data_IF_342587351643
#
_entry.id   IF_342587351643
#
_cell.length_a   1.000
_cell.length_b   1.000
_cell.length_c   1.000
_cell.angle_alpha   90.00
_cell.angle_beta   90.00
_cell.angle_gamma   90.00
#
_symmetry.space_group_name_H-M   'P 1'
#
loop_
_entity.id
_entity.type
_entity.pdbx_description
1 polymer ?
#
# COMPACT_ATOMS: atom_id res chain seq x y z
N UNK A 1 47.86 18.62 -21.70
CA UNK A 1 46.32 18.95 -21.01
C UNK A 1 45.35 18.03 -21.13
N UNK A 2 45.39 16.84 -19.89
CA UNK A 2 44.37 16.05 -20.04
C UNK A 2 43.49 16.45 -18.92
N UNK A 3 41.83 16.94 -20.00
CA UNK A 3 40.76 17.09 -19.08
C UNK A 3 39.65 15.82 -18.13
N UNK A 4 40.39 16.19 -16.91
CA UNK A 4 38.96 15.08 -16.03
C UNK A 4 37.86 15.28 -16.67
N UNK A 5 37.62 14.33 -17.51
CA UNK A 5 35.67 14.00 -17.40
C UNK A 5 35.86 13.14 -16.24
N UNK A 6 35.09 14.02 -14.90
CA UNK A 6 34.66 13.71 -14.11
C UNK A 6 33.55 12.89 -13.95
N UNK A 7 33.30 11.66 -14.20
CA UNK A 7 31.81 11.09 -14.02
C UNK A 7 31.06 11.66 -13.38
N UNK A 8 29.67 11.74 -13.83
CA UNK A 8 28.66 12.55 -12.81
C UNK A 8 28.05 11.33 -13.29
N UNK A 9 28.35 10.17 -12.40
CA UNK A 9 26.79 9.24 -12.84
C UNK A 9 26.98 8.55 -10.81
N UNK A 10 27.28 9.00 -10.32
CA UNK A 10 27.14 8.37 -8.78
C UNK A 10 26.44 9.68 -7.51
N UNK A 11 25.64 10.51 -8.21
CA UNK A 11 25.08 11.16 -7.10
C UNK A 11 23.14 11.18 -7.22
N UNK A 12 22.93 9.96 -7.62
CA UNK A 12 21.19 10.21 -7.83
C UNK A 12 21.19 8.60 -7.56
N UNK A 13 21.42 8.18 -6.96
CA UNK A 13 21.48 6.77 -5.69
C UNK A 13 19.98 6.49 -4.81
N UNK A 14 19.04 8.02 -5.11
CA UNK A 14 18.30 7.85 -3.93
C UNK A 14 17.10 7.09 -3.95
N UNK A 15 16.49 6.65 -3.20
CA UNK A 15 15.36 5.53 -3.39
C UNK A 15 13.78 6.24 -3.81
N UNK A 16 13.61 6.01 -5.15
CA UNK A 16 12.36 6.36 -6.05
C UNK A 16 11.07 5.67 -5.70
N UNK A 17 10.55 5.63 -4.59
CA UNK A 17 9.87 5.52 -3.73
C UNK A 17 8.45 5.52 -4.13
N UNK A 18 7.60 4.92 -4.54
CA UNK A 18 6.35 5.23 -4.95
C UNK A 18 5.14 4.52 -3.54
N UNK A 19 4.36 5.66 -2.51
CA UNK A 19 3.70 5.21 -2.11
C UNK A 19 2.36 4.84 -1.83
N UNK A 20 2.41 3.80 -1.90
CA UNK A 20 0.77 3.18 -2.06
C UNK A 20 -0.65 3.21 -1.42
N UNK A 21 -0.43 3.61 -0.04
CA UNK A 21 -1.08 4.22 0.94
C UNK A 21 -1.25 5.21 1.58
N UNK A 22 -2.15 5.77 1.41
CA UNK A 22 -1.66 7.56 2.45
C UNK A 22 -3.17 8.27 2.35
N UNK A 23 -3.43 8.76 3.69
CA UNK A 23 -4.30 9.59 4.13
C UNK A 23 -3.97 10.86 4.32
N UNK A 24 -3.76 11.60 3.14
CA UNK A 24 -2.88 12.91 2.72
C UNK A 24 -3.89 14.06 2.23
N UNK A 25 -5.09 13.71 1.99
CA UNK A 25 -6.32 14.91 1.40
C UNK A 25 -6.85 15.30 3.05
N UNK A 26 -6.88 16.29 3.15
CA UNK A 26 -7.30 17.37 4.00
C UNK A 26 -8.97 16.90 4.39
N UNK A 27 -9.43 17.12 5.70
CA UNK A 27 -10.55 17.02 6.21
C UNK A 27 -11.77 15.86 4.96
N UNK A 28 -10.99 14.80 4.86
CA UNK A 28 -11.72 14.12 3.84
C UNK A 28 -12.01 12.71 4.90
N UNK A 29 -11.30 12.43 5.61
CA UNK A 29 -11.22 11.30 6.63
C UNK A 29 -10.30 11.62 7.88
N UNK A 30 -9.90 10.86 8.64
CA UNK A 30 -9.38 10.68 10.16
C UNK A 30 -7.72 11.19 9.83
N UNK A 31 -7.60 10.99 8.52
CA UNK A 31 -5.90 11.59 8.02
C UNK A 31 -5.54 12.77 8.19
N UNK A 32 -4.82 13.91 7.33
CA UNK A 32 -4.74 15.48 7.38
C UNK A 32 -5.96 16.11 7.84
N UNK A 33 -5.82 17.31 8.32
CA UNK A 33 -6.99 18.01 9.21
C UNK A 33 -6.44 18.92 8.67
N UNK A 34 -5.72 19.60 7.80
CA UNK A 34 -6.09 20.77 6.77
C UNK A 34 -4.71 20.85 5.59
N UNK A 35 -4.69 21.58 5.18
CA UNK A 35 -3.32 22.12 3.52
C UNK A 35 -2.07 21.90 3.99
N UNK A 36 -2.48 22.85 5.22
CA UNK A 36 -0.52 22.72 6.05
C UNK A 36 -0.05 21.37 6.63
N UNK A 37 -0.85 20.37 7.16
CA UNK A 37 -0.73 19.07 7.12
C UNK A 37 -0.52 18.30 6.49
N UNK A 38 -1.25 18.58 5.39
CA UNK A 38 -1.06 18.20 3.78
C UNK A 38 0.84 18.25 3.16
N UNK A 39 0.41 19.74 2.94
CA UNK A 39 2.32 19.83 2.45
C UNK A 39 3.33 19.47 3.48
N UNK A 40 3.10 19.52 4.38
CA UNK A 40 4.04 19.21 5.96
C UNK A 40 4.37 17.41 5.63
N UNK A 41 3.05 16.69 5.41
CA UNK A 41 3.58 15.28 5.02
C UNK A 41 4.18 14.92 3.64
N UNK A 42 3.66 15.79 2.67
CA UNK A 42 4.19 15.79 1.41
C UNK A 42 6.19 16.00 1.16
N UNK A 43 6.34 17.43 2.44
CA UNK A 43 7.29 17.60 2.49
C UNK A 43 8.43 16.44 2.89
N UNK A 44 7.92 15.63 4.18
CA UNK A 44 8.35 14.38 4.83
C UNK A 44 8.49 13.06 3.63
N UNK A 45 7.37 13.22 2.93
CA UNK A 45 7.81 12.11 1.71
C UNK A 45 8.85 12.46 0.89
N UNK A 46 9.10 13.54 0.48
CA UNK A 46 10.01 13.77 -0.79
C UNK A 46 11.43 13.99 0.23
N UNK A 47 11.75 14.19 1.34
CA UNK A 47 12.96 14.06 2.12
C UNK A 47 13.34 12.46 2.12
N UNK A 48 12.20 11.86 2.20
CA UNK A 48 12.31 10.16 2.35
C UNK A 48 12.40 9.76 1.47
N UNK A 49 12.90 10.43 0.03
CA UNK A 49 12.76 9.63 -1.49
C UNK A 49 11.50 9.40 -2.17
N UNK A 50 10.06 9.03 -1.31
CA UNK A 50 9.27 9.36 -2.12
C UNK A 50 9.14 10.03 -3.44
N UNK A 51 8.72 9.96 -4.52
CA UNK A 51 8.29 10.35 -5.75
C UNK A 51 6.99 10.30 -6.18
N UNK A 52 6.44 9.83 -6.24
CA UNK A 52 4.61 9.54 -6.02
C UNK A 52 4.18 8.88 -5.01
N UNK A 53 2.98 9.48 -4.45
CA UNK A 53 1.67 9.16 -3.64
C UNK A 53 0.58 8.63 -4.00
N UNK A 54 -0.33 8.14 -3.79
CA UNK A 54 -1.53 7.92 -4.21
C UNK A 54 -2.18 7.85 -2.90
N UNK A 55 -3.10 8.79 -2.88
CA UNK A 55 -4.07 9.35 -1.99
C UNK A 55 -4.89 8.56 -1.83
N UNK A 56 -5.20 7.99 -0.87
CA UNK A 56 -6.18 6.80 -0.26
C UNK A 56 -6.99 7.33 0.65
N UNK A 57 -7.82 8.11 1.09
CA UNK A 57 -8.75 8.19 1.94
C UNK A 57 -9.81 7.33 2.25
N UNK A 58 -10.03 7.14 3.06
CA UNK A 58 -11.19 6.14 3.64
C UNK A 58 -12.35 5.96 3.38
N UNK A 59 -12.89 4.93 3.12
CA UNK A 59 -14.35 4.65 1.65
C UNK A 59 -15.26 4.02 2.81
N UNK A 60 -15.90 4.16 3.81
CA UNK A 60 -16.15 3.47 4.99
C UNK A 60 -17.96 3.98 5.08
N UNK A 61 -18.70 2.53 4.65
CA UNK A 61 -20.52 2.87 4.64
C UNK A 61 -20.66 3.28 5.81
N UNK A 62 -21.97 4.15 5.65
CA UNK A 62 -22.36 4.70 7.21
C UNK A 62 -21.31 5.39 7.71
N UNK A 63 -19.89 5.56 7.93
CA UNK A 63 -19.12 6.52 8.38
C UNK A 63 -18.47 7.30 8.09
N UNK A 64 -17.63 7.05 6.69
CA UNK A 64 -16.90 8.40 5.92
C UNK A 64 -16.73 8.18 4.55
N UNK A 65 -17.46 8.06 3.89
CA UNK A 65 -18.18 8.07 2.70
C UNK A 65 -17.74 9.21 1.64
N UNK A 66 -16.66 9.60 1.13
CA UNK A 66 -16.22 10.63 0.04
C UNK A 66 -17.00 10.00 -0.89
N UNK A 67 -17.03 10.78 -1.90
CA UNK A 67 -17.61 10.87 -3.40
C UNK A 67 -16.48 10.41 -4.11
N UNK A 68 -16.08 9.62 -5.07
CA UNK A 68 -14.66 9.68 -6.14
C UNK A 68 -14.70 11.20 -6.53
N UNK A 69 -15.57 11.72 -7.22
CA UNK A 69 -15.54 13.33 -7.55
C UNK A 69 -14.61 13.95 -6.63
N UNK A 70 -15.25 13.63 -5.31
CA UNK A 70 -14.25 14.34 -4.37
C UNK A 70 -13.25 14.44 -4.11
N UNK A 71 -12.78 12.99 -3.84
CA UNK A 71 -11.77 12.99 -4.00
C UNK A 71 -10.88 13.21 -4.91
N UNK A 72 -10.65 12.99 -6.30
CA UNK A 72 -10.26 13.46 -7.46
C UNK A 72 -9.84 14.92 -7.69
N UNK A 73 -10.92 15.98 -6.76
CA UNK A 73 -10.77 17.57 -6.76
C UNK A 73 -9.91 17.38 -6.07
N UNK A 74 -9.96 17.12 -4.91
CA UNK A 74 -8.91 17.24 -3.41
C UNK A 74 -7.35 17.30 -3.99
N UNK A 75 -7.59 15.39 -4.57
CA UNK A 75 -6.11 15.44 -4.98
C UNK A 75 -5.04 16.38 -6.17
N UNK A 76 -6.53 17.14 -6.88
CA UNK A 76 -6.29 18.17 -7.49
C UNK A 76 -5.77 19.53 -7.55
N UNK A 77 -6.39 19.87 -6.11
CA UNK A 77 -6.36 20.93 -5.43
C UNK A 77 -4.94 20.70 -4.72
N UNK A 78 -4.68 19.55 -4.16
CA UNK A 78 -3.27 19.14 -3.48
C UNK A 78 -1.99 19.04 -4.66
N UNK A 79 -2.42 18.67 -5.81
CA UNK A 79 -1.37 18.76 -6.91
C UNK A 79 -0.86 20.40 -6.79
N UNK A 80 -2.11 21.42 -6.99
CA UNK A 80 -1.70 22.87 -7.21
C UNK A 80 -1.19 23.52 -6.64
N UNK A 81 -1.24 22.81 -4.75
CA UNK A 81 -0.42 23.32 -3.70
C UNK A 81 1.04 22.57 -3.42
N UNK A 82 0.83 21.64 -4.32
CA UNK A 82 1.89 21.01 -3.89
C UNK A 82 3.29 21.55 -4.99
N UNK A 83 2.96 21.73 -5.97
CA UNK A 83 3.52 22.82 -7.08
C UNK A 83 4.11 23.88 -6.61
N UNK A 84 3.66 24.72 -5.90
CA UNK A 84 3.37 26.16 -5.53
C UNK A 84 4.34 26.51 -4.57
N UNK A 85 4.19 25.31 -4.01
CA UNK A 85 5.39 25.11 -2.59
C UNK A 85 6.61 24.04 -3.02
N UNK A 86 6.27 24.23 -4.11
CA UNK A 86 7.61 23.43 -5.20
C UNK A 86 8.44 22.28 -4.59
N UNK A 87 7.55 21.47 -4.38
CA UNK A 87 7.64 19.65 -3.53
C UNK A 87 7.62 18.93 -5.12
N UNK A 88 8.80 18.28 -5.11
CA UNK A 88 8.77 17.21 -6.64
C UNK A 88 8.48 15.81 -5.39
N UNK A 89 6.79 15.85 -6.19
CA UNK A 89 5.92 14.82 -5.86
C UNK A 89 5.25 14.54 -6.47
N UNK A 90 4.52 13.50 -7.39
CA UNK A 90 3.62 13.16 -7.85
C UNK A 90 2.32 12.73 -7.07
N UNK A 91 0.78 12.84 -7.10
CA UNK A 91 0.09 12.97 -6.80
C UNK A 91 -1.39 12.11 -7.36
N UNK A 92 -1.73 10.80 -7.02
CA UNK A 92 -2.39 10.09 -8.10
C UNK A 92 -3.92 9.94 -6.70
N UNK A 93 -4.73 10.06 -7.35
CA UNK A 93 -6.34 9.50 -6.94
C UNK A 93 -6.66 8.11 -6.67
N UNK A 94 -7.01 7.83 -5.10
CA UNK A 94 -7.46 6.36 -5.25
C UNK A 94 -8.36 6.37 -3.67
N UNK A 95 -8.62 4.85 -2.99
CA UNK A 95 -9.28 5.35 -2.16
C UNK A 95 -8.63 3.84 -1.22
N UNK A 96 -9.20 4.30 0.20
CA UNK A 96 -9.00 2.49 0.75
C UNK A 96 -10.74 2.89 1.57
N UNK A 97 -10.69 1.52 0.64
CA UNK A 97 -12.16 0.54 0.80
C UNK A 97 -12.87 -0.16 1.90
N UNK A 98 -12.99 0.04 2.69
CA UNK A 98 -14.05 -0.80 4.05
C UNK A 98 -14.53 -1.91 3.61
N UNK A 99 -13.92 -3.25 3.14
CA UNK A 99 -14.84 -4.74 2.91
C UNK A 99 -16.39 -4.09 3.37
N UNK A 100 -17.27 -4.13 2.68
CA UNK A 100 -19.01 -3.70 2.96
C UNK A 100 -19.66 -4.05 1.23
N UNK A 101 -20.23 -5.16 1.86
CA UNK A 101 -21.34 -5.58 0.64
C UNK A 101 -22.16 -4.13 -0.10
N UNK A 102 -22.21 -3.57 0.93
CA UNK A 102 -23.12 -2.15 0.41
C UNK A 102 -22.47 -1.62 -0.75
N UNK A 103 -21.17 -1.54 -1.03
CA UNK A 103 -20.18 -0.81 -1.52
C UNK A 103 -20.35 -1.13 -3.09
N UNK A 104 -20.23 -2.43 -2.94
CA UNK A 104 -19.94 -3.31 -4.37
C UNK A 104 -20.51 -2.36 -5.80
N UNK A 105 -21.92 -2.15 -5.56
CA UNK A 105 -22.68 -1.34 -6.92
C UNK A 105 -21.85 -0.27 -7.31
N UNK A 106 -21.02 0.45 -6.09
CA UNK A 106 -20.13 1.71 -6.77
C UNK A 106 -18.87 1.17 -6.90
N UNK A 107 -18.57 0.43 -6.86
CA UNK A 107 -16.96 -0.20 -7.22
C UNK A 107 -17.12 -0.53 -8.68
N UNK A 108 -15.77 -0.38 -9.46
CA UNK A 108 -15.64 -0.90 -10.68
C UNK A 108 -15.75 -0.25 -11.97
N UNK A 109 -16.71 -0.01 -12.13
CA UNK A 109 -16.82 -0.44 -14.13
C UNK A 109 -16.25 1.28 -14.54
N UNK A 110 -16.38 1.92 -13.88
CA UNK A 110 -15.50 3.42 -14.31
C UNK A 110 -14.70 3.07 -14.01
N UNK A 111 -13.62 2.66 -12.93
CA UNK A 111 -12.17 2.94 -12.14
C UNK A 111 -12.51 3.87 -10.86
N UNK A 112 -13.98 3.58 -10.33
CA UNK A 112 -14.20 4.55 -9.35
C UNK A 112 -13.57 3.79 -8.04
N UNK A 113 -13.19 5.07 -6.86
CA UNK A 113 -12.23 4.37 -5.85
C UNK A 113 -10.89 3.57 -6.47
N UNK A 114 -10.77 3.29 -7.34
CA UNK A 114 -9.30 2.03 -7.37
C UNK A 114 -8.38 3.41 -7.82
N UNK A 115 -7.33 2.88 -7.63
CA UNK A 115 -5.98 3.43 -7.73
C UNK A 115 -5.77 4.35 -9.21
N UNK A 116 -5.81 5.74 -9.09
CA UNK A 116 -5.15 5.99 -10.46
C UNK A 116 -6.54 6.16 -11.49
N UNK A 117 -7.65 5.20 -11.14
CA UNK A 117 -9.18 5.19 -11.55
C UNK A 117 -8.86 4.01 -12.64
N UNK A 118 -8.03 3.05 -12.49
CA UNK A 118 -7.77 1.90 -12.89
C UNK A 118 -8.19 0.94 -12.72
N UNK A 119 -7.62 -0.53 -12.78
CA UNK A 119 -8.41 -1.60 -11.99
C UNK A 119 -7.77 -1.85 -10.47
N UNK A 120 -6.82 -1.49 -10.27
CA UNK A 120 -6.66 -1.96 -8.59
C UNK A 120 -7.05 -1.12 -7.61
N UNK A 121 -7.58 -2.00 -6.43
CA UNK A 121 -8.60 -1.16 -5.47
C UNK A 121 -8.15 -1.57 -4.41
N UNK A 122 -7.12 -0.57 -3.65
CA UNK A 122 -7.40 -1.01 -2.34
C UNK A 122 -8.37 -1.21 -0.67
N UNK A 123 -8.47 -2.41 -0.36
CA UNK A 123 -9.61 -2.82 0.39
C UNK A 123 -8.69 -3.37 1.48
N UNK A 124 -9.52 -2.62 2.93
CA UNK A 124 -9.26 -3.05 4.21
C UNK A 124 -10.45 -3.70 4.81
N UNK A 125 -9.93 -4.85 5.53
CA UNK A 125 -11.16 -5.45 6.20
C UNK A 125 -11.64 -4.65 7.19
N UNK A 126 -12.91 -4.92 7.90
CA UNK A 126 -13.48 -4.79 9.26
C UNK A 126 -12.26 -4.65 10.50
N UNK A 127 -11.99 -4.21 11.18
CA UNK A 127 -11.21 -4.62 12.59
C UNK A 127 -11.57 -5.35 13.71
N UNK A 128 -13.29 -5.81 12.87
CA UNK A 128 -13.73 -6.53 14.14
C UNK A 128 -13.27 -7.94 13.91
N UNK A 129 -13.83 -8.16 12.97
CA UNK A 129 -13.65 -9.79 12.31
C UNK A 129 -13.61 -9.56 10.84
N UNK A 130 -13.12 -10.84 9.87
CA UNK A 130 -13.55 -10.73 8.65
C UNK A 130 -14.96 -11.36 8.31
N UNK A 131 -15.59 -10.38 7.37
CA UNK A 131 -16.46 -10.74 7.69
C UNK A 131 -16.68 -12.29 6.63
N UNK A 132 -18.16 -12.81 7.00
CA UNK A 132 -18.05 -14.37 6.75
C UNK A 132 -18.41 -14.21 4.57
N UNK A 133 -18.78 -12.72 4.48
CA UNK A 133 -18.92 -13.07 2.83
C UNK A 133 -17.67 -12.42 1.94
N UNK A 134 -16.73 -12.59 2.65
CA UNK A 134 -15.43 -12.21 2.31
C UNK A 134 -14.79 -12.64 0.94
N UNK A 135 -15.35 -14.35 1.02
CA UNK A 135 -14.63 -14.75 -0.46
C UNK A 135 -15.72 -14.46 -1.68
N UNK A 136 -16.93 -14.11 -1.46
CA UNK A 136 -17.96 -13.47 -2.34
C UNK A 136 -17.89 -12.14 -2.90
N UNK A 137 -16.91 -11.52 -1.60
CA UNK A 137 -16.92 -10.26 -2.06
C UNK A 137 -15.23 -10.19 -2.81
N UNK A 138 -14.92 -10.43 -2.68
CA UNK A 138 -13.23 -10.71 -3.60
C UNK A 138 -13.70 -11.37 -5.26
N UNK A 139 -14.95 -12.44 -4.90
CA UNK A 139 -14.91 -12.97 -6.27
C UNK A 139 -16.10 -11.83 -7.17
N UNK A 140 -17.10 -10.96 -6.60
CA UNK A 140 -17.73 -9.83 -7.01
C UNK A 140 -16.66 -9.36 -7.46
N UNK A 141 -15.24 -8.61 -7.24
CA UNK A 141 -14.39 -7.59 -7.40
C UNK A 141 -14.04 -8.08 -8.94
N UNK A 142 -13.81 -9.28 -8.92
CA UNK A 142 -12.94 -10.03 -10.14
C UNK A 142 -14.15 -10.09 -11.36
N UNK A 143 -15.25 -10.21 -11.15
CA UNK A 143 -16.37 -10.69 -11.76
C UNK A 143 -16.40 -8.95 -12.67
N UNK A 144 -16.46 -7.89 -11.64
CA UNK A 144 -16.42 -6.53 -12.33
C UNK A 144 -14.72 -6.45 -13.13
N UNK A 145 -13.78 -7.03 -13.23
CA UNK A 145 -12.13 -6.97 -13.53
C UNK A 145 -11.92 -5.69 -12.70
N UNK A 146 -12.00 -5.89 -11.08
CA UNK A 146 -11.58 -5.65 -10.11
C UNK A 146 -10.27 -6.06 -9.79
N UNK A 147 -8.71 -5.78 -9.41
CA UNK A 147 -7.97 -6.49 -9.33
C UNK A 147 -7.82 -5.99 -7.76
N UNK A 148 -8.34 -6.75 -6.45
CA UNK A 148 -7.90 -6.50 -5.37
C UNK A 148 -6.68 -6.58 -4.60
N UNK A 149 -6.33 -5.50 -3.94
CA UNK A 149 -4.99 -5.31 -3.13
C UNK A 149 -5.61 -5.33 -1.60
N UNK A 150 -5.19 -6.23 -0.11
CA UNK A 150 -5.22 -6.32 0.88
C UNK A 150 -4.54 -5.57 1.17
N UNK A 151 -5.29 -4.22 1.84
CA UNK A 151 -4.66 -3.16 3.07
C UNK A 151 -3.93 -4.14 4.42
N UNK A 152 -2.83 -3.60 4.13
CA UNK A 152 -2.18 -4.08 5.81
C UNK A 152 -2.33 -5.43 6.32
N UNK A 153 -2.45 -6.76 5.82
CA UNK A 153 -3.24 -7.69 5.81
C UNK A 153 -2.10 -7.84 7.46
N UNK A 154 -0.58 -7.51 7.38
CA UNK A 154 0.08 -7.55 8.53
C UNK A 154 -0.39 -7.12 10.15
N UNK A 155 -1.67 -6.63 9.86
CA UNK A 155 -2.13 -5.68 11.04
C UNK A 155 -3.76 -6.85 11.80
N UNK A 156 -4.00 -7.71 10.71
CA UNK A 156 -5.43 -8.55 11.07
C UNK A 156 -4.83 -9.56 12.61
N UNK A 157 -5.54 -9.51 13.53
CA UNK A 157 -5.29 -11.20 14.15
C UNK A 157 -5.95 -12.25 13.88
N UNK A 158 -7.15 -11.75 12.77
CA UNK A 158 -6.85 -13.32 12.36
C UNK A 158 -6.62 -13.75 11.10
N UNK A 159 -5.78 -12.91 10.17
CA UNK A 159 -5.16 -13.54 9.12
C UNK A 159 -3.93 -14.09 9.96
N UNK A 160 -3.38 -13.62 11.45
CA UNK A 160 -2.06 -13.93 11.79
C UNK A 160 -2.70 -15.36 12.33
N UNK A 161 -3.64 -15.46 12.49
CA UNK A 161 -3.97 -16.84 13.50
C UNK A 161 -4.84 -17.75 12.11
N UNK A 162 -5.21 -17.36 11.32
CA UNK A 162 -5.12 -18.07 10.13
C UNK A 162 -4.40 -18.11 8.87
N UNK A 163 -3.18 -18.10 8.55
CA UNK A 163 -2.79 -17.51 7.36
C UNK A 163 -2.89 -18.36 6.20
N UNK A 164 -3.60 -19.09 6.28
CA UNK A 164 -4.14 -20.43 4.95
C UNK A 164 -5.11 -19.27 4.42
N UNK A 165 -5.78 -18.68 4.83
CA UNK A 165 -6.76 -17.61 3.99
C UNK A 165 -6.14 -16.68 3.07
N UNK A 166 -4.48 -16.19 3.99
CA UNK A 166 -4.02 -15.48 2.78
C UNK A 166 -3.49 -16.37 1.80
N UNK A 167 -2.72 -17.54 1.91
CA UNK A 167 -3.05 -18.06 1.16
C UNK A 167 -3.52 -18.56 -0.24
N UNK A 168 -5.04 -18.72 -0.08
CA UNK A 168 -6.19 -18.24 -0.61
C UNK A 168 -6.51 -17.48 -1.16
N UNK A 169 -6.82 -16.56 -0.76
CA UNK A 169 -6.73 -15.03 -1.67
C UNK A 169 -5.51 -14.83 -2.60
N UNK A 170 -4.50 -15.11 -2.04
CA UNK A 170 -3.58 -14.64 -3.09
C UNK A 170 -3.18 -15.94 -4.41
N UNK A 171 -3.81 -16.97 -4.25
CA UNK A 171 -3.96 -17.90 -5.40
C UNK A 171 -5.06 -17.43 -6.22
N UNK A 172 -6.03 -16.61 -5.98
CA UNK A 172 -7.10 -16.23 -6.97
C UNK A 172 -6.36 -14.57 -7.12
N UNK A 173 -4.83 -14.60 -7.32
CA UNK A 173 -4.40 -13.15 -7.67
C UNK A 173 -4.31 -12.02 -6.83
N UNK A 174 -4.91 -11.90 -5.42
CA UNK A 174 -4.89 -10.94 -4.71
C UNK A 174 -3.51 -10.57 -4.64
N UNK A 175 -3.27 -8.90 -4.44
CA UNK A 175 -1.99 -8.16 -4.36
C UNK A 175 -2.33 -8.08 -2.80
N UNK A 176 -0.91 -8.26 -2.02
CA UNK A 176 -0.98 -7.59 -0.51
C UNK A 176 -0.13 -6.30 -0.68
N UNK A 177 -0.72 -5.20 0.75
CA UNK A 177 0.46 -4.10 0.55
C UNK A 177 0.51 -3.96 2.27
N UNK A 178 1.86 -4.22 2.64
CA UNK A 178 2.00 -3.64 4.15
C UNK A 178 2.10 -2.48 4.20
N UNK A 179 2.28 -1.91 5.24
CA UNK A 179 2.54 -0.63 6.00
C UNK A 179 3.92 -0.36 6.45
N UNK A 180 4.88 0.43 6.06
CA UNK A 180 6.14 0.79 6.35
C UNK A 180 6.41 0.90 8.40
N UNK A 181 5.35 1.79 8.56
CA UNK A 181 5.53 1.51 9.89
C UNK A 181 5.32 0.25 10.74
N UNK A 182 4.50 -0.64 10.10
CA UNK A 182 4.85 -2.27 10.41
C UNK A 182 6.13 -2.49 10.78
N UNK A 183 7.22 -2.75 9.39
CA UNK A 183 8.37 -2.82 9.65
C UNK A 183 9.39 -2.74 10.53
N UNK A 184 8.82 -1.39 11.39
CA UNK A 184 10.04 -0.49 12.26
C UNK A 184 9.19 -0.64 13.58
N UNK A 185 8.13 -1.36 13.73
CA UNK A 185 7.50 -1.90 15.07
C UNK A 185 6.59 -0.59 15.26
N UNK A 186 6.06 0.57 14.76
CA UNK A 186 4.78 1.70 15.05
C UNK A 186 4.03 0.42 15.42
N UNK A 187 3.36 0.02 14.72
CA UNK A 187 2.22 -1.08 15.50
C UNK A 187 2.23 -2.01 16.12
N UNK A 188 3.65 -2.26 16.59
CA UNK A 188 3.40 -3.49 17.99
C UNK A 188 4.46 -4.35 17.62
N UNK A 189 5.31 -5.11 18.49
CA UNK A 189 5.99 -6.10 18.11
C UNK A 189 5.89 -7.14 17.47
N UNK A 190 4.35 -7.56 17.45
CA UNK A 190 3.45 -8.68 16.89
C UNK A 190 3.14 -8.29 15.26
N UNK A 191 2.98 -7.19 15.25
CA UNK A 191 2.70 -6.73 13.79
C UNK A 191 3.97 -6.58 12.60
N UNK A 192 4.91 -6.06 13.82
CA UNK A 192 6.69 -6.04 13.03
C UNK A 192 6.93 -7.45 12.85
N UNK A 193 6.64 -8.61 13.54
CA UNK A 193 6.87 -9.77 13.30
C UNK A 193 6.47 -10.56 11.90
N UNK A 194 4.83 -10.41 11.84
CA UNK A 194 4.21 -10.67 10.94
C UNK A 194 4.29 -10.07 9.80
N UNK A 195 4.37 -8.65 9.61
CA UNK A 195 5.20 -7.89 8.59
C UNK A 195 6.38 -8.46 7.94
N UNK A 196 7.63 -9.10 8.77
CA UNK A 196 8.36 -9.69 8.40
C UNK A 196 8.23 -11.11 7.71
N UNK A 197 7.45 -11.56 8.67
CA UNK A 197 7.22 -13.08 7.93
C UNK A 197 6.25 -12.92 6.49
N UNK A 198 5.47 -12.47 6.03
CA UNK A 198 4.94 -12.18 4.72
C UNK A 198 5.63 -12.12 3.64
N UNK A 199 6.67 -10.76 4.45
CA UNK A 199 8.31 -10.67 3.10
C UNK A 199 8.73 -11.75 2.95
N UNK A 200 9.28 -12.71 3.82
CA UNK A 200 10.04 -13.79 3.68
C UNK A 200 9.13 -15.00 3.06
N UNK A 201 7.97 -15.03 3.28
CA UNK A 201 7.21 -15.47 2.29
C UNK A 201 6.90 -15.10 1.00
N UNK A 202 7.22 -13.89 0.66
CA UNK A 202 6.84 -12.91 -0.66
C UNK A 202 5.39 -13.00 -0.85
N UNK A 203 4.41 -12.57 0.29
CA UNK A 203 3.46 -12.09 0.52
C UNK A 203 3.27 -10.78 0.83
N UNK A 204 4.14 -9.98 0.21
CA UNK A 204 4.23 -8.59 0.40
C UNK A 204 4.34 -8.57 -1.29
N UNK A 205 3.50 -7.64 -1.85
CA UNK A 205 3.56 -6.93 -3.34
C UNK A 205 3.79 -5.36 -3.45
N UNK A 206 3.37 -5.02 -2.36
CA UNK A 206 3.08 -3.00 -2.26
C UNK A 206 3.99 -2.82 -0.64
N UNK A 207 4.23 -1.12 -0.81
CA UNK A 207 4.67 -0.86 0.25
C UNK A 207 3.49 0.31 0.26
N UNK A 208 3.01 1.01 1.40
CA UNK A 208 2.29 1.88 1.92
C UNK A 208 2.98 2.86 2.95
N UNK A 209 2.88 3.74 3.14
CA UNK A 209 3.24 4.97 4.50
C UNK A 209 1.96 4.06 5.56
N UNK A 210 0.79 4.56 4.79
CA UNK A 210 -0.56 4.68 5.54
C UNK A 210 -0.41 5.75 6.42
N UNK A 211 0.19 6.48 5.90
CA UNK A 211 0.29 8.12 6.86
C UNK A 211 -0.93 9.04 7.06
N UNK A 212 -0.84 9.12 8.24
CA UNK A 212 -2.14 10.53 8.50
C UNK A 212 -1.78 11.63 9.32
N UNK A 213 0.08 11.69 9.72
CA UNK A 213 0.14 13.40 10.61
C UNK A 213 1.54 13.17 9.78
N UNK A 214 1.83 14.40 9.97
CA UNK A 214 3.25 15.00 9.93
C UNK A 214 3.90 14.71 11.14
N UNK A 215 3.54 13.97 11.68
CA UNK A 215 4.17 13.62 13.34
C UNK A 215 3.66 11.89 14.17
N UNK A 216 4.33 11.18 14.12
CA UNK A 216 3.85 9.73 14.55
C UNK A 216 4.00 9.03 13.52
N UNK A 217 3.16 8.87 12.60
CA UNK A 217 2.42 7.96 11.73
C UNK A 217 2.18 9.16 10.49
N UNK A 218 3.66 8.81 9.91
CA UNK A 218 4.15 10.08 8.60
C UNK A 218 3.86 9.45 7.70
N UNK A 219 4.53 9.97 6.94
CA UNK A 219 4.80 9.60 5.15
C UNK A 219 6.38 9.34 4.54
N UNK A 220 7.42 9.22 5.77
CA UNK A 220 8.27 8.73 6.15
C UNK A 220 8.79 7.34 5.84
N UNK A 221 9.14 6.43 4.54
CA UNK A 221 8.81 5.44 4.05
C UNK A 221 10.68 4.71 4.54
N UNK A 222 11.84 5.97 4.63
CA UNK A 222 13.16 5.57 4.64
C UNK A 222 13.28 4.48 5.51
N UNK A 223 13.12 4.73 6.75
CA UNK A 223 13.72 3.44 7.67
C UNK A 223 12.57 1.76 6.92
N UNK A 224 11.70 1.89 6.94
CA UNK A 224 11.16 0.78 6.36
C UNK A 224 11.85 0.21 4.97
N UNK A 225 12.06 1.14 3.95
CA UNK A 225 13.10 0.62 3.42
C UNK A 225 14.38 0.17 3.56
N UNK A 226 14.80 0.81 4.10
CA UNK A 226 16.02 0.18 4.97
C UNK A 226 16.04 -1.42 5.42
N UNK A 227 15.04 -1.24 6.25
CA UNK A 227 14.53 -2.89 7.21
C UNK A 227 14.11 -3.67 5.77
N UNK A 228 13.49 -3.32 4.87
CA UNK A 228 13.02 -4.41 4.08
C UNK A 228 14.35 -4.99 2.42
N UNK A 229 14.77 -3.56 2.68
CA UNK A 229 16.79 -3.93 2.06
C UNK A 229 17.84 -5.03 2.68
N UNK A 230 17.73 -4.64 4.21
CA UNK A 230 18.13 -5.77 4.66
C UNK A 230 17.80 -7.51 4.79
N UNK A 231 15.95 -7.44 4.97
CA UNK A 231 15.80 -8.87 5.25
C UNK A 231 15.70 -9.36 4.09
N UNK A 232 15.53 -8.68 2.75
CA UNK A 232 14.74 -9.53 1.30
C UNK A 232 16.00 -9.06 -0.06
N UNK A 233 16.19 -7.83 0.31
CA UNK A 233 17.46 -7.44 -0.92
C UNK A 233 16.85 -5.92 -1.96
N UNK A 234 17.83 -5.57 -2.74
CA UNK A 234 17.29 -4.45 -3.31
C UNK A 234 16.31 -4.63 -4.03
N UNK A 235 16.38 -5.73 -4.69
CA UNK A 235 15.08 -6.38 -6.14
C UNK A 235 14.05 -6.07 -5.53
N UNK A 236 14.14 -6.92 -4.02
CA UNK A 236 12.58 -6.83 -3.69
C UNK A 236 12.03 -5.91 -3.28
N UNK A 237 12.64 -5.03 -2.67
CA UNK A 237 12.39 -3.31 -2.66
C UNK A 237 11.81 -2.37 -3.59
N UNK A 238 12.78 -2.79 -4.75
CA UNK A 238 12.34 -1.85 -5.65
C UNK A 238 11.08 -2.33 -6.38
N UNK A 239 10.60 -4.09 -6.60
CA UNK A 239 9.61 -4.38 -6.98
C UNK A 239 8.28 -3.77 -6.10
N UNK A 240 8.77 -3.87 -4.82
CA UNK A 240 7.49 -3.59 -3.83
C UNK A 240 6.85 -1.44 -3.92
N UNK A 241 8.39 -1.02 -4.21
CA UNK A 241 7.88 0.23 -4.38
C UNK A 241 7.92 1.21 -5.69
N UNK A 242 8.49 0.54 -6.64
CA UNK A 242 8.80 1.12 -7.64
C UNK A 242 7.67 0.19 -9.08
N UNK A 243 8.38 -0.69 -9.36
CA UNK A 243 7.92 -2.12 -10.30
C UNK A 243 6.32 -2.05 -10.17
N UNK A 244 5.83 -2.62 -9.26
CA UNK A 244 4.46 -3.04 -8.94
C UNK A 244 3.47 -1.71 -8.73
N UNK A 245 3.94 -0.16 -7.76
CA UNK A 245 3.37 0.70 -8.54
C UNK A 245 3.06 1.62 -9.38
N UNK A 246 4.10 1.18 -10.46
CA UNK A 246 4.06 2.04 -11.75
C UNK A 246 3.49 0.86 -12.80
N UNK A 247 3.28 -0.40 -12.51
CA UNK A 247 2.41 -1.39 -13.16
C UNK A 247 1.02 -1.51 -12.97
N UNK A 248 0.71 -0.18 -11.26
CA UNK A 248 -0.55 0.18 -11.19
C UNK A 248 -0.83 1.24 -11.78
N UNK A 249 -0.19 2.06 -11.57
CA UNK A 249 -0.22 3.62 -12.73
C UNK A 249 -0.40 3.54 -14.07
N UNK A 250 -0.04 2.20 -14.53
CA UNK A 250 -0.04 2.01 -16.06
C UNK A 250 -1.03 1.30 -16.54
N UNK A 251 -1.91 0.47 -15.28
CA UNK A 251 -3.03 0.07 -15.80
C UNK A 251 -2.50 -1.83 -16.14
N UNK A 252 -0.77 -1.93 -16.02
CA UNK A 252 -0.37 -3.30 -16.60
C UNK A 252 -0.79 -4.44 -15.24
N UNK A 253 -1.03 -5.70 -15.65
CA UNK A 253 -1.02 -6.85 -14.77
C UNK A 253 0.67 -7.09 -13.90
N UNK A 254 0.14 -7.39 -12.73
CA UNK A 254 1.53 -7.49 -11.55
C UNK A 254 1.88 -8.92 -11.90
N UNK A 255 2.96 -9.56 -12.19
CA UNK A 255 3.59 -10.91 -11.49
C UNK A 255 3.38 -11.34 -10.66
N UNK A 256 2.80 -12.73 -10.27
CA UNK A 256 2.40 -12.30 -8.18
C UNK A 256 3.26 -13.51 -8.71
N UNK A 257 4.20 -13.39 -7.29
CA UNK A 257 5.22 -14.86 -6.69
C UNK A 257 4.19 -15.46 -6.28
N UNK A 258 4.67 -17.08 -6.45
CA UNK A 258 4.20 -18.01 -5.38
C UNK A 258 4.65 -17.75 -4.37
N UNK A 259 3.81 -17.90 -3.04
CA UNK A 259 4.37 -17.79 -1.65
C UNK A 259 5.42 -19.53 -1.93
N UNK A 260 6.63 -18.91 -0.43
CA UNK A 260 7.52 -19.64 -0.57
C UNK A 260 6.93 -21.35 0.39
N UNK A 261 5.80 -20.88 1.10
CA UNK A 261 5.12 -22.13 1.50
C UNK A 261 4.64 -23.32 0.63
N UNK A 262 3.96 -22.48 -0.36
CA UNK A 262 3.55 -23.56 -1.25
C UNK A 262 4.71 -24.41 -1.73
N UNK A 263 5.61 -24.54 -1.66
CA UNK A 263 6.86 -25.09 -2.29
C UNK A 263 7.49 -26.00 -1.55
N UNK A 264 6.80 -26.35 -0.42
CA UNK A 264 7.13 -26.97 0.91
C UNK A 264 5.42 -28.26 0.84
N UNK A 265 5.18 -29.26 0.66
CA UNK A 265 4.16 -30.03 0.73
C UNK A 265 4.69 -30.79 2.49
N UNK A 266 4.43 -30.51 2.89
CA UNK A 266 4.15 -30.92 4.61
C UNK A 266 2.95 -30.38 5.62
N UNK A 267 2.68 -31.24 6.10
CA UNK A 267 1.64 -30.73 6.53
C UNK A 267 1.32 -30.06 8.21
N UNK A 268 2.30 -29.06 8.27
CA UNK A 268 2.52 -28.06 9.35
C UNK A 268 1.53 -26.88 9.60
N UNK A 269 1.28 -26.01 10.31
CA UNK A 269 0.76 -24.63 10.33
C UNK A 269 2.34 -24.08 10.06
N UNK A 270 1.29 -23.16 9.08
CA UNK A 270 2.23 -21.95 8.55
C UNK A 270 3.30 -21.53 9.29
N UNK A 271 2.77 -21.39 10.42
CA UNK A 271 3.51 -20.66 11.56
C UNK A 271 4.76 -21.49 12.41
N UNK A 272 4.36 -23.07 11.95
CA UNK A 272 5.62 -23.77 12.61
C UNK A 272 6.64 -24.13 11.19
N UNK A 273 5.97 -23.94 10.00
CA UNK A 273 6.79 -24.15 8.96
C UNK A 273 8.01 -22.77 9.35
N UNK A 274 7.28 -21.71 9.17
CA UNK A 274 8.44 -20.71 9.47
C UNK A 274 9.33 -20.33 10.56
N UNK A 275 8.73 -20.81 11.90
CA UNK A 275 9.44 -20.54 12.85
C UNK A 275 10.36 -21.61 13.63
N UNK A 276 10.29 -22.98 13.29
CA UNK A 276 11.14 -24.17 12.91
C UNK A 276 11.23 -24.57 14.25
N UNK A 277 10.37 -25.29 15.13
CA UNK A 277 10.68 -25.96 16.21
C UNK A 277 10.06 -26.94 15.70
#
# INVERSE_FOLDING_TARGET
>A
RRQRQMCIRDRDKGDHLLDTHTHILWNIDDGSKNQCMSLQMLEIAARSGTKAIFATPHVIERANKPSWEEIKEKTQQLRQLCAEAQIDIMLYPGAEVQMNWELLPELGATGAYCLNGGRYLLVELPAAEIPAYADEFWYELELKGIMPILAHPERYQQLRENPDLLLLWRRRGMLMQCNSGSFTGMFGSSVCENAKVLLANGLVDLLGSDGHRSEGRNTDMSRAAAVIRQLAGEEVLRQMTETNPQAILKNQEIELKQPKVFLEDKPKSFWQRLFGK
#
